data_IF_645454210996
#
_entry.id   IF_645454210996
#
_cell.length_a   1.000
_cell.length_b   1.000
_cell.length_c   1.000
_cell.angle_alpha   90.00
_cell.angle_beta   90.00
_cell.angle_gamma   90.00
#
_symmetry.space_group_name_H-M   'P 1'
#
loop_
_entity.id
_entity.type
_entity.pdbx_description
1 polymer ?
#
# COMPACT_ATOMS: atom_id res chain seq x y z
N UNK A 1 10.47 -11.78 -7.26
CA UNK A 1 10.99 -10.58 -8.37
C UNK A 1 12.23 -10.88 -8.53
N UNK A 2 12.63 -11.21 -10.01
CA UNK A 2 13.64 -11.71 -10.64
C UNK A 2 13.87 -10.63 -12.02
N UNK A 3 13.22 -9.64 -11.96
CA UNK A 3 13.84 -8.54 -13.18
C UNK A 3 13.96 -7.20 -12.62
N UNK A 4 14.92 -6.36 -13.71
CA UNK A 4 15.00 -5.17 -13.09
C UNK A 4 15.17 -4.66 -14.77
N UNK A 5 15.24 -2.82 -15.15
CA UNK A 5 15.33 -2.52 -15.55
C UNK A 5 16.67 -1.31 -15.56
N UNK A 6 18.12 -1.19 -16.67
CA UNK A 6 19.17 -0.55 -16.46
C UNK A 6 18.74 0.58 -17.88
N UNK A 7 18.82 1.66 -17.46
CA UNK A 7 18.47 3.02 -18.07
C UNK A 7 19.18 3.71 -17.37
N UNK A 8 20.19 4.98 -18.61
CA UNK A 8 21.09 5.60 -18.24
C UNK A 8 21.88 6.17 -19.12
N UNK A 9 23.15 6.55 -18.72
CA UNK A 9 24.77 7.29 -19.54
C UNK A 9 24.69 5.79 -20.36
N UNK A 10 25.37 6.15 -21.93
CA UNK A 10 25.28 4.94 -22.77
C UNK A 10 26.78 4.41 -22.32
N UNK A 11 27.82 5.03 -21.58
CA UNK A 11 28.78 4.36 -21.55
C UNK A 11 29.09 3.64 -20.26
N UNK A 12 28.28 4.09 -19.44
CA UNK A 12 27.80 3.46 -18.15
C UNK A 12 26.83 1.41 -18.24
N UNK A 13 26.50 1.68 -19.76
CA UNK A 13 25.15 0.57 -20.01
C UNK A 13 26.56 -0.11 -20.93
N UNK A 14 26.94 0.55 -21.87
CA UNK A 14 28.35 -0.58 -22.22
C UNK A 14 29.12 -0.93 -21.24
N UNK A 15 29.19 -0.44 -20.38
CA UNK A 15 30.50 -1.20 -19.35
C UNK A 15 29.64 -2.26 -18.53
N UNK A 16 28.10 -2.26 -18.38
CA UNK A 16 27.43 -2.94 -18.15
C UNK A 16 27.49 -4.45 -19.01
N UNK A 17 27.26 -4.44 -20.02
CA UNK A 17 27.23 -5.31 -21.08
C UNK A 17 28.28 -6.32 -21.11
N UNK A 18 29.67 -5.32 -20.76
CA UNK A 18 30.81 -5.97 -20.41
C UNK A 18 30.62 -7.15 -19.73
N UNK A 19 29.75 -7.44 -18.85
CA UNK A 19 29.59 -8.36 -17.48
C UNK A 19 28.66 -9.67 -18.22
N UNK A 20 28.16 -9.23 -19.74
CA UNK A 20 27.25 -10.50 -20.54
C UNK A 20 27.72 -10.90 -21.18
N UNK A 21 26.86 -12.11 -21.90
CA UNK A 21 28.11 -13.16 -22.59
C UNK A 21 28.41 -12.35 -23.58
N UNK A 22 29.93 -12.53 -24.41
CA UNK A 22 30.70 -13.91 -23.99
C UNK A 22 31.49 -13.94 -23.06
N UNK A 23 31.37 -12.71 -21.95
CA UNK A 23 32.42 -13.02 -20.94
C UNK A 23 32.37 -14.06 -19.75
N UNK A 24 33.31 -14.58 -19.42
CA UNK A 24 33.13 -15.56 -18.71
C UNK A 24 33.74 -15.23 -17.29
N UNK A 25 33.28 -15.75 -16.37
CA UNK A 25 33.42 -15.05 -14.68
C UNK A 25 32.59 -14.24 -14.42
N UNK A 26 31.61 -13.51 -15.30
CA UNK A 26 30.78 -12.00 -14.92
C UNK A 26 29.29 -12.21 -13.88
N UNK A 27 29.29 -11.08 -12.74
CA UNK A 27 28.67 -11.43 -11.65
C UNK A 27 26.66 -11.60 -13.21
N UNK A 28 26.78 -11.26 -13.78
CA UNK A 28 25.30 -11.06 -14.36
C UNK A 28 24.91 -12.42 -14.98
N UNK A 29 25.90 -13.72 -15.04
CA UNK A 29 25.60 -14.57 -15.48
C UNK A 29 24.22 -15.78 -14.45
N UNK A 30 24.64 -15.47 -13.12
CA UNK A 30 23.79 -16.05 -12.51
C UNK A 30 22.12 -14.80 -12.04
N UNK A 31 22.07 -13.77 -12.49
CA UNK A 31 21.31 -12.91 -12.70
C UNK A 31 20.27 -12.45 -13.52
N UNK A 32 20.53 -13.64 -14.21
CA UNK A 32 19.82 -13.57 -16.38
C UNK A 32 17.94 -13.70 -15.80
N UNK A 33 17.71 -12.84 -16.46
CA UNK A 33 15.68 -12.68 -16.32
C UNK A 33 15.04 -13.84 -17.05
N UNK A 34 14.18 -14.39 -16.76
CA UNK A 34 13.38 -15.63 -17.74
C UNK A 34 12.99 -14.61 -18.58
N UNK A 35 12.10 -15.49 -19.72
CA UNK A 35 11.74 -15.22 -20.84
C UNK A 35 10.35 -14.17 -20.23
N UNK A 36 9.98 -15.11 -19.54
CA UNK A 36 8.01 -14.70 -19.01
C UNK A 36 8.31 -13.29 -18.68
N UNK A 37 9.47 -12.99 -17.52
CA UNK A 37 9.71 -11.56 -16.68
C UNK A 37 10.21 -10.18 -18.03
N UNK A 38 10.96 -11.28 -18.81
CA UNK A 38 11.32 -9.76 -19.79
C UNK A 38 10.23 -9.38 -20.43
N UNK A 39 9.10 -10.42 -21.27
CA UNK A 39 7.85 -10.27 -21.47
C UNK A 39 7.17 -8.83 -20.66
N UNK A 40 7.04 -9.85 -19.59
CA UNK A 40 6.09 -8.85 -18.52
C UNK A 40 6.58 -7.34 -18.06
N UNK A 41 8.08 -7.56 -18.37
CA UNK A 41 8.98 -5.78 -18.46
C UNK A 41 8.44 -5.08 -19.83
N UNK A 42 8.45 -5.69 -21.06
CA UNK A 42 8.31 -5.38 -21.96
C UNK A 42 6.58 -4.40 -22.21
N UNK A 43 5.87 -5.77 -21.68
CA UNK A 43 4.25 -4.94 -21.26
C UNK A 43 4.08 -3.77 -20.40
N UNK A 44 4.79 -4.11 -19.04
CA UNK A 44 4.85 -3.22 -18.35
C UNK A 44 5.26 -1.31 -18.71
N UNK A 45 6.17 -1.47 -19.36
CA UNK A 45 6.91 -0.21 -20.09
C UNK A 45 5.86 0.25 -21.41
N UNK A 46 5.43 -0.48 -21.88
CA UNK A 46 4.52 -0.56 -23.05
C UNK A 46 2.91 0.38 -22.25
N UNK A 47 2.63 -0.35 -21.35
CA UNK A 47 1.48 0.10 -20.66
C UNK A 47 1.31 1.52 -19.77
N UNK A 48 2.79 1.78 -19.14
CA UNK A 48 2.87 3.08 -18.55
C UNK A 48 3.18 3.82 -19.33
N UNK A 49 3.73 3.61 -20.88
CA UNK A 49 3.82 5.09 -21.65
C UNK A 49 2.41 5.19 -22.29
N UNK A 50 1.43 4.58 -22.15
CA UNK A 50 0.40 4.73 -22.78
C UNK A 50 -0.89 5.14 -21.50
N UNK A 51 -0.20 5.02 -20.06
CA UNK A 51 -1.19 5.44 -19.35
C UNK A 51 -1.51 6.50 -18.69
N UNK A 52 -2.68 6.95 -19.05
CA UNK A 52 -3.17 8.38 -17.86
C UNK A 52 -3.10 8.53 -16.61
N UNK A 53 -2.44 8.60 -16.11
CA UNK A 53 -2.18 8.85 -14.99
C UNK A 53 -2.91 9.95 -13.85
N UNK A 54 -3.37 10.94 -14.56
CA UNK A 54 -4.39 11.91 -14.04
C UNK A 54 -6.41 11.29 -13.99
N UNK A 55 -6.17 9.94 -14.94
CA UNK A 55 -7.46 9.13 -14.93
C UNK A 55 -7.61 8.32 -13.81
N UNK A 56 -6.28 7.68 -13.82
CA UNK A 56 -6.06 6.65 -12.96
C UNK A 56 -6.18 7.34 -11.27
N UNK A 57 -5.48 8.87 -11.06
CA UNK A 57 -5.76 9.09 -9.83
C UNK A 57 -6.76 9.65 -9.94
N UNK A 58 -7.77 10.14 -10.85
CA UNK A 58 -9.35 10.70 -10.58
C UNK A 58 -9.64 8.78 -10.18
N UNK A 59 -9.52 8.12 -10.34
CA UNK A 59 -10.42 7.12 -9.92
C UNK A 59 -10.03 6.53 -8.57
N UNK A 60 -8.73 6.27 -8.28
CA UNK A 60 -8.10 6.09 -7.35
C UNK A 60 -9.14 6.50 -6.47
N UNK A 61 -9.28 8.33 -6.16
CA UNK A 61 -9.73 8.92 -5.29
C UNK A 61 -11.48 8.89 -5.14
N UNK A 62 -11.89 8.43 -6.59
CA UNK A 62 -13.45 7.84 -6.62
C UNK A 62 -13.63 7.33 -5.60
N UNK A 63 -12.76 5.45 -5.62
CA UNK A 63 -13.03 4.49 -4.79
C UNK A 63 -12.68 5.26 -3.55
N UNK A 64 -11.27 5.79 -2.55
CA UNK A 64 -11.26 5.88 -1.78
C UNK A 64 -12.97 7.22 -0.79
N UNK A 65 -13.37 8.10 -1.86
CA UNK A 65 -14.54 8.67 -1.32
C UNK A 65 -15.79 8.00 -1.01
N UNK A 66 -16.43 6.54 -2.09
CA UNK A 66 -16.97 5.59 -2.03
C UNK A 66 -17.13 4.75 -0.36
N UNK A 67 -15.73 4.72 -0.27
CA UNK A 67 -15.81 4.14 0.80
C UNK A 67 -16.09 5.09 2.34
N UNK A 68 -15.10 6.30 2.10
CA UNK A 68 -15.31 7.37 3.24
C UNK A 68 -16.92 7.27 3.33
N UNK A 69 -18.33 7.94 2.38
CA UNK A 69 -19.34 8.01 2.05
C UNK A 69 -19.68 6.71 2.94
N UNK A 70 -19.31 5.61 2.76
CA UNK A 70 -20.33 4.62 3.62
C UNK A 70 -20.17 4.76 4.84
N UNK A 71 -18.73 4.85 5.53
CA UNK A 71 -18.07 4.32 6.66
C UNK A 71 -18.54 5.72 7.28
N UNK A 72 -18.90 7.07 6.94
CA UNK A 72 -19.00 7.86 7.57
C UNK A 72 -20.42 8.13 8.18
N UNK A 73 -21.26 6.77 7.73
CA UNK A 73 -22.62 6.74 8.30
C UNK A 73 -22.67 6.22 9.61
N UNK A 74 -21.43 5.68 10.00
CA UNK A 74 -21.44 5.34 11.37
C UNK A 74 -21.26 6.74 12.20
N UNK A 75 -22.33 6.57 13.81
CA UNK A 75 -21.92 7.71 14.13
C UNK A 75 -20.70 7.26 15.28
N UNK A 76 -19.95 8.58 15.24
CA UNK A 76 -18.68 8.44 16.06
C UNK A 76 -17.69 8.00 15.20
N UNK A 77 -17.73 7.76 13.87
CA UNK A 77 -16.45 7.45 12.94
C UNK A 77 -16.27 8.77 12.62
N UNK A 78 -15.26 8.86 11.81
CA UNK A 78 -14.92 10.06 11.06
C UNK A 78 -13.67 8.98 10.36
N UNK A 79 -13.77 10.13 9.23
CA UNK A 79 -12.46 9.62 7.87
C UNK A 79 -11.69 10.75 7.27
N UNK A 80 -10.65 10.54 7.14
CA UNK A 80 -9.83 11.87 6.55
C UNK A 80 -9.01 10.89 4.99
N UNK A 81 -9.08 11.61 3.86
CA UNK A 81 -8.87 11.08 2.65
C UNK A 81 -7.35 12.24 2.85
N UNK A 82 -6.38 11.78 2.71
CA UNK A 82 -4.78 12.30 2.34
C UNK A 82 -3.88 11.72 1.32
N UNK A 83 -3.37 12.31 0.84
CA UNK A 83 -2.13 11.93 0.02
C UNK A 83 -0.54 11.83 0.73
N UNK A 84 -0.08 10.86 1.08
CA UNK A 84 1.34 10.47 1.36
C UNK A 84 2.45 11.73 0.65
N UNK A 85 2.81 12.53 1.13
CA UNK A 85 3.80 13.08 1.00
C UNK A 85 5.47 12.38 0.56
N UNK A 86 5.72 11.37 1.32
CA UNK A 86 6.61 10.45 1.42
C UNK A 86 6.49 9.58 0.74
N UNK A 87 7.41 8.89 -0.02
CA UNK A 87 7.10 7.45 -0.83
C UNK A 87 6.08 7.41 -1.57
N UNK A 88 5.73 6.54 -1.48
CA UNK A 88 4.36 6.05 -1.96
C UNK A 88 2.84 6.65 -1.62
N UNK A 89 2.67 7.88 -3.00
CA UNK A 89 2.11 9.18 -2.88
C UNK A 89 0.78 8.56 -3.97
N UNK A 90 0.01 7.97 -3.43
CA UNK A 90 -1.30 7.24 -3.17
C UNK A 90 -2.72 8.23 -3.12
N UNK A 91 -3.86 8.67 -3.26
CA UNK A 91 -4.82 8.79 -2.40
C UNK A 91 -5.20 7.90 -1.37
N UNK A 92 -5.01 7.89 -0.11
CA UNK A 92 -5.49 6.81 0.99
C UNK A 92 -6.13 7.48 2.32
N UNK A 93 -7.18 6.98 2.21
CA UNK A 93 -8.22 6.85 3.47
C UNK A 93 -7.77 6.37 4.90
N UNK A 94 -7.88 7.27 5.74
CA UNK A 94 -7.51 7.10 7.13
C UNK A 94 -9.22 6.71 8.05
N UNK A 95 -9.27 6.05 8.87
CA UNK A 95 -10.35 5.56 9.51
C UNK A 95 -9.95 5.90 11.13
N UNK A 96 -11.07 6.91 11.45
CA UNK A 96 -10.36 6.90 12.90
C UNK A 96 -12.23 6.52 13.83
N UNK A 97 -11.75 6.08 14.90
CA UNK A 97 -13.27 6.01 16.09
C UNK A 97 -12.89 6.06 17.11
N UNK A 98 -13.30 6.01 18.40
CA UNK A 98 -12.87 5.77 19.75
C UNK A 98 -13.16 4.99 20.05
N UNK A 99 -11.86 4.05 20.13
CA UNK A 99 -11.69 2.75 20.56
C UNK A 99 -12.72 2.06 21.71
N UNK A 100 -12.26 2.76 22.69
CA UNK A 100 -13.18 2.83 24.31
C UNK A 100 -14.60 2.81 23.77
N UNK A 101 -14.73 3.68 23.54
CA UNK A 101 -16.69 3.70 23.00
C UNK A 101 -17.57 2.66 22.33
N UNK A 102 -16.58 2.45 21.29
CA UNK A 102 -16.52 1.60 20.42
C UNK A 102 -16.84 -0.05 21.19
N UNK A 103 -15.84 -0.60 22.03
CA UNK A 103 -15.53 -1.38 22.69
C UNK A 103 -14.52 -2.47 21.16
N UNK A 104 -13.89 -1.87 20.60
CA UNK A 104 -13.18 -2.59 19.28
C UNK A 104 -11.70 -1.54 18.96
N UNK A 105 -10.74 -2.52 18.85
CA UNK A 105 -9.60 -1.56 18.88
C UNK A 105 -9.28 -1.90 17.55
N UNK A 106 -8.36 -0.78 16.82
CA UNK A 106 -8.20 -0.65 15.80
C UNK A 106 -7.35 -2.38 15.14
N UNK A 107 -6.87 -3.10 15.43
CA UNK A 107 -6.16 -4.34 15.24
C UNK A 107 -7.18 -5.58 15.53
N UNK A 108 -8.69 -5.17 16.33
CA UNK A 108 -9.72 -6.39 16.33
C UNK A 108 -10.20 -6.05 15.19
N UNK A 109 -10.08 -4.58 14.61
CA UNK A 109 -11.15 -4.79 13.31
C UNK A 109 -10.80 -4.97 12.32
N UNK A 110 -9.02 -5.02 12.00
CA UNK A 110 -8.02 -5.31 10.90
C UNK A 110 -8.16 -7.20 11.13
N UNK A 111 -8.68 -7.47 11.93
CA UNK A 111 -8.58 -9.07 11.97
C UNK A 111 -10.08 -9.66 11.60
N UNK A 112 -10.82 -8.74 12.28
CA UNK A 112 -12.11 -9.42 11.80
C UNK A 112 -12.60 -8.95 10.08
N UNK A 113 -11.88 -8.06 9.83
CA UNK A 113 -11.69 -7.96 7.79
C UNK A 113 -11.19 -8.66 7.32
N UNK A 114 -9.94 -9.39 7.99
CA UNK A 114 -8.86 -10.24 7.46
C UNK A 114 -9.78 -11.85 7.56
N UNK A 115 -10.29 -12.28 8.89
CA UNK A 115 -11.22 -13.38 8.47
C UNK A 115 -12.54 -13.44 8.78
N UNK A 116 -12.85 -12.30 8.05
CA UNK A 116 -13.89 -12.39 6.95
C UNK A 116 -14.08 -12.89 5.50
N UNK A 117 -14.92 -13.45 4.67
CA UNK A 117 -15.18 -13.87 3.57
C UNK A 117 -15.97 -12.82 1.98
N UNK A 118 -15.03 -11.51 1.52
CA UNK A 118 -13.75 -12.06 0.77
C UNK A 118 -13.04 -11.43 2.20
N UNK A 119 -11.73 -11.95 2.20
CA UNK A 119 -10.66 -11.36 3.07
C UNK A 119 -10.11 -10.66 2.64
N UNK A 120 -10.14 -9.27 3.73
CA UNK A 120 -10.16 -7.45 3.30
C UNK A 120 -8.20 -7.28 4.25
N UNK A 121 -7.23 -7.05 3.23
CA UNK A 121 -6.30 -6.84 4.21
C UNK A 121 -6.36 -4.81 4.23
N UNK A 122 -6.12 -4.82 5.43
CA UNK A 122 -5.76 -3.25 5.81
C UNK A 122 -4.28 -2.56 5.97
N UNK A 123 -3.84 -1.37 5.93
CA UNK A 123 -2.64 -0.93 6.38
C UNK A 123 -3.36 -0.72 8.06
N UNK A 124 -2.37 -0.87 8.85
CA UNK A 124 -2.06 -0.85 10.44
C UNK A 124 -0.58 -0.49 10.90
N UNK A 125 -0.21 -0.39 12.16
CA UNK A 125 0.55 -0.37 12.44
C UNK A 125 1.61 -2.28 12.28
N UNK A 126 0.98 -2.66 12.36
CA UNK A 126 1.40 -4.60 11.91
C UNK A 126 1.54 -4.60 10.54
N UNK A 127 1.05 -3.39 9.47
CA UNK A 127 1.39 -3.87 8.05
C UNK A 127 1.15 -2.91 7.66
N UNK A 128 2.75 -1.79 8.11
CA UNK A 128 2.78 -0.37 7.47
C UNK A 128 2.86 -0.06 6.16
N UNK A 129 2.44 0.93 5.26
CA UNK A 129 2.76 0.97 3.90
C UNK A 129 3.97 1.09 3.60
N UNK A 130 4.72 1.43 4.39
CA UNK A 130 6.38 2.28 4.30
C UNK A 130 7.17 1.35 5.25
N UNK A 131 8.49 0.80 4.70
CA UNK A 131 9.45 -0.23 5.28
C UNK A 131 9.87 1.40 6.42
N UNK A 132 9.74 1.48 8.01
CA UNK A 132 11.14 2.31 8.35
C UNK A 132 11.91 2.03 8.36
N UNK A 133 12.60 2.78 7.91
CA UNK A 133 14.21 3.10 7.76
C UNK A 133 14.48 2.83 9.32
N UNK A 134 15.73 1.91 9.50
CA UNK A 134 16.19 1.81 10.66
C UNK A 134 17.32 3.04 10.82
N UNK A 135 16.74 3.89 11.60
CA UNK A 135 17.40 5.11 11.76
C UNK A 135 18.30 4.46 12.64
N UNK A 136 19.47 5.07 12.17
CA UNK A 136 21.17 4.60 12.99
C UNK A 136 21.09 5.71 14.19
N UNK A 137 20.25 5.27 14.78
CA UNK A 137 20.49 5.90 15.76
C UNK A 137 21.45 6.01 17.16
N UNK A 138 22.33 6.51 17.10
CA UNK A 138 23.83 6.91 18.11
C UNK A 138 22.88 6.78 19.38
N UNK A 139 23.02 5.91 19.94
CA UNK A 139 22.51 5.76 21.59
C UNK A 139 22.78 6.91 22.63
N UNK A 140 21.26 7.45 22.03
CA UNK A 140 21.33 8.77 23.00
C UNK A 140 19.98 8.22 23.99
N UNK A 141 19.88 7.83 25.37
CA UNK A 141 19.49 7.08 25.63
C UNK A 141 18.06 7.06 26.44
N UNK A 142 18.12 8.56 26.31
CA UNK A 142 17.02 9.27 26.85
C UNK A 142 15.34 9.48 26.29
N UNK A 143 15.61 9.48 24.69
CA UNK A 143 13.89 9.52 23.72
C UNK A 143 13.52 8.59 24.20
N UNK A 144 12.53 8.58 24.86
CA UNK A 144 11.37 7.56 25.16
C UNK A 144 10.01 7.53 23.83
N UNK A 145 10.20 6.60 22.65
CA UNK A 145 9.72 6.57 21.53
C UNK A 145 8.36 5.90 22.22
N UNK A 146 7.23 6.77 22.06
CA UNK A 146 5.57 5.99 22.25
C UNK A 146 5.75 5.56 20.92
N UNK A 147 5.00 4.51 21.02
CA UNK A 147 4.48 3.71 19.55
C UNK A 147 3.60 4.74 19.22
N UNK A 148 3.50 4.74 17.69
CA UNK A 148 2.25 5.92 17.42
C UNK A 148 1.23 5.28 17.60
N UNK A 149 -0.26 5.39 17.84
CA UNK A 149 -1.68 5.45 17.74
C UNK A 149 -2.14 4.19 16.44
N UNK A 150 -2.15 3.71 16.69
CA UNK A 150 -2.63 2.62 15.33
C UNK A 150 -3.90 3.14 15.11
N UNK A 151 -3.31 3.18 13.29
CA UNK A 151 -4.64 3.53 12.69
C UNK A 151 -5.01 2.91 11.56
N UNK A 152 -5.77 2.71 11.05
CA UNK A 152 -6.34 1.65 10.49
C UNK A 152 -6.51 2.73 8.98
N UNK A 153 -5.55 2.47 7.75
CA UNK A 153 -5.57 3.20 6.66
C UNK A 153 -5.95 2.29 5.10
N UNK A 154 -6.75 2.26 4.28
CA UNK A 154 -7.03 1.95 2.84
C UNK A 154 -6.21 2.71 1.75
N UNK A 155 -5.85 1.62 1.00
CA UNK A 155 -5.22 2.53 0.04
C UNK A 155 -5.57 1.82 -1.56
N UNK A 156 -6.37 3.07 -2.23
CA UNK A 156 -7.49 2.72 -3.11
C UNK A 156 -6.85 2.03 -4.76
N UNK A 157 -5.38 2.22 -4.54
CA UNK A 157 -4.37 1.44 -5.89
C UNK A 157 -4.72 0.08 -5.65
N UNK A 158 -4.66 -0.32 -5.05
CA UNK A 158 -4.51 -1.86 -4.51
C UNK A 158 -6.04 -3.08 -4.82
N UNK A 159 -7.49 -1.84 -5.30
CA UNK A 159 -8.74 -1.97 -5.22
C UNK A 159 -8.86 -2.23 -6.56
N UNK A 160 -9.76 -3.39 -6.94
CA UNK A 160 -10.23 -3.44 -8.40
C UNK A 160 -11.96 -2.92 -8.22
N UNK A 161 -12.14 -2.67 -9.00
CA UNK A 161 -13.92 -1.90 -9.58
C UNK A 161 -14.99 -3.05 -8.88
N UNK A 162 -15.49 -2.12 -7.79
CA UNK A 162 -16.83 -2.86 -7.18
C UNK A 162 -16.05 -3.02 -5.42
N UNK A 163 -14.74 -3.34 -5.71
CA UNK A 163 -14.34 -3.98 -4.15
C UNK A 163 -13.96 -2.73 -3.68
N UNK A 164 -14.07 -1.67 -3.49
CA UNK A 164 -14.42 -0.51 -2.97
C UNK A 164 -15.92 -0.37 -1.94
N UNK A 165 -16.24 -0.62 -2.89
CA UNK A 165 -17.89 -1.14 -2.08
C UNK A 165 -17.99 -2.15 -1.40
N UNK A 166 -17.21 -3.38 -1.33
CA UNK A 166 -17.48 -4.53 -0.63
C UNK A 166 -16.94 -3.94 0.80
N UNK A 167 -15.17 -3.06 0.97
CA UNK A 167 -14.79 -2.93 2.06
C UNK A 167 -15.51 -2.05 2.70
N UNK A 168 -16.13 -0.93 1.98
CA UNK A 168 -16.71 0.37 2.59
C UNK A 168 -18.14 -0.68 3.35
N UNK A 169 -18.53 -1.79 2.74
CA UNK A 169 -19.59 -1.96 3.46
C UNK A 169 -19.60 -2.79 4.68
N UNK A 170 -18.22 -3.52 4.39
CA UNK A 170 -17.98 -4.16 5.50
C UNK A 170 -17.93 -4.08 6.32
N UNK A 171 -16.59 -2.74 6.49
CA UNK A 171 -16.43 -1.99 7.44
C UNK A 171 -17.16 -1.08 8.01
N UNK A 172 -18.22 -0.30 7.50
CA UNK A 172 -19.59 -0.09 8.15
C UNK A 172 -20.12 -1.17 9.06
N UNK A 173 -20.33 -2.26 8.38
CA UNK A 173 -20.94 -3.51 8.92
C UNK A 173 -20.20 -3.89 10.52
N UNK A 174 -18.80 -4.06 10.37
CA UNK A 174 -17.97 -3.89 11.58
C UNK A 174 -18.55 -3.18 12.75
N UNK A 175 -17.91 -1.90 11.93
CA UNK A 175 -18.17 -0.62 13.28
C UNK A 175 -19.77 -0.56 13.57
N UNK A 176 -20.66 -0.48 13.04
CA UNK A 176 -21.97 -0.45 13.23
C UNK A 176 -22.22 -1.21 14.62
N UNK A 177 -21.68 -2.45 14.15
CA UNK A 177 -21.99 -3.88 15.33
C UNK A 177 -21.37 -3.66 16.75
N UNK A 178 -19.97 -3.21 16.64
CA UNK A 178 -19.36 -3.12 17.98
C UNK A 178 -20.16 -1.33 18.10
N UNK A 179 -20.53 -0.27 17.94
CA UNK A 179 -21.14 0.63 18.32
C UNK A 179 -22.90 0.05 18.93
N UNK A 180 -23.35 -0.83 18.69
CA UNK A 180 -24.58 -1.35 19.01
C UNK A 180 -23.86 -2.23 20.23
N UNK A 181 -23.33 -2.71 20.70
CA UNK A 181 -22.95 -3.66 21.84
C UNK A 181 -22.23 -3.26 22.70
N UNK A 182 -21.61 -1.69 22.40
CA UNK A 182 -20.47 -1.05 23.20
C UNK A 182 -21.97 -0.30 24.69
#
# INVERSE_FOLDING_TARGET
QCAGILLGRKDLIDAAIHNYNPYEGSICRPMKVGKEEIMGMLAAVQTWQKLDLNALNREWNARVQRIAKLVDTVPGVSTKIYIPEEGNSYPTLRVDWDEKKFGLTVAQCDRELRDGNPRIEVLTNSNPSMVRAAEHVEADADIKHEPPKNQLEIVSMTLQDGEDLIVGRRLREILNTARTRA
#
